data_IF_472142244088
#
_entry.id   IF_472142244088
#
_cell.length_a   1.000
_cell.length_b   1.000
_cell.length_c   1.000
_cell.angle_alpha   90.00
_cell.angle_beta   90.00
_cell.angle_gamma   90.00
#
_symmetry.space_group_name_H-M   'P 1'
#
loop_
_entity.id
_entity.type
_entity.pdbx_description
1 polymer ?
#
# COMPACT_ATOMS: atom_id res chain seq x y z
N UNK A 1 4.30 -11.18 -26.15
CA UNK A 1 4.55 -10.09 -24.92
C UNK A 1 3.63 -10.11 -24.15
N UNK A 2 4.21 -10.18 -22.86
CA UNK A 2 3.31 -9.73 -21.99
C UNK A 2 2.25 -8.44 -21.81
N UNK A 3 1.05 -8.75 -21.80
CA UNK A 3 0.12 -7.48 -22.08
C UNK A 3 -0.68 -7.47 -20.40
N UNK A 4 -0.18 -6.25 -19.61
CA UNK A 4 -1.00 -5.86 -18.58
C UNK A 4 -2.01 -4.94 -19.03
N UNK A 5 -3.05 -5.31 -18.88
CA UNK A 5 -4.19 -4.78 -18.98
C UNK A 5 -4.31 -2.68 -18.29
N UNK A 6 -4.68 -2.23 -19.56
CA UNK A 6 -4.64 -0.68 -19.18
C UNK A 6 -5.35 -0.27 -17.55
N UNK A 7 -6.38 -1.11 -17.73
CA UNK A 7 -7.40 -0.75 -16.30
C UNK A 7 -6.64 -1.51 -14.97
N UNK A 8 -5.23 -1.89 -14.97
CA UNK A 8 -5.17 -2.30 -14.01
C UNK A 8 -3.63 -1.58 -14.00
N UNK A 9 -2.92 -0.76 -14.45
CA UNK A 9 -2.14 0.18 -14.26
C UNK A 9 -2.69 1.34 -13.92
N UNK A 10 -3.89 1.81 -14.53
CA UNK A 10 -4.30 3.22 -14.10
C UNK A 10 -5.38 2.94 -12.71
N UNK A 11 -5.52 1.61 -12.08
CA UNK A 11 -6.08 1.30 -10.58
C UNK A 11 -4.70 1.43 -10.09
N UNK A 12 -3.48 0.87 -10.11
CA UNK A 12 -2.24 0.75 -9.52
C UNK A 12 -1.92 2.21 -9.10
N UNK A 13 -2.48 3.29 -10.47
CA UNK A 13 -1.75 4.68 -10.71
C UNK A 13 -2.51 5.67 -9.70
N UNK A 14 -3.68 5.26 -9.13
CA UNK A 14 -4.50 6.04 -8.99
C UNK A 14 -4.63 5.51 -7.22
N UNK A 15 -4.24 4.67 -7.17
CA UNK A 15 -4.02 3.96 -5.64
C UNK A 15 -2.58 4.48 -4.97
N UNK A 16 -1.83 4.23 -6.01
CA UNK A 16 -0.25 4.80 -5.88
C UNK A 16 0.03 6.51 -5.65
N UNK A 17 -0.79 7.13 -6.21
CA UNK A 17 -1.06 8.74 -5.67
C UNK A 17 -1.73 9.26 -4.59
N UNK A 18 -2.60 8.03 -4.66
CA UNK A 18 -3.16 8.37 -2.69
C UNK A 18 -2.30 7.90 -1.71
N UNK A 19 -1.75 6.63 -1.78
CA UNK A 19 -0.41 6.80 -1.28
C UNK A 19 0.69 8.01 -0.97
N UNK A 20 1.22 8.74 -2.33
CA UNK A 20 2.43 9.50 -1.98
C UNK A 20 1.61 11.06 -1.09
N UNK A 21 -0.04 11.32 -1.51
CA UNK A 21 -0.63 12.29 -1.04
C UNK A 21 -0.49 11.98 0.90
N UNK A 22 -1.31 10.86 1.18
CA UNK A 22 -1.10 10.61 2.54
C UNK A 22 0.55 10.53 3.06
N UNK A 23 1.34 9.99 1.97
CA UNK A 23 2.87 10.09 3.23
C UNK A 23 3.44 11.75 2.99
N UNK A 24 2.57 12.43 2.19
CA UNK A 24 3.36 13.83 2.30
C UNK A 24 2.91 14.34 3.75
N UNK A 25 1.58 14.08 3.88
CA UNK A 25 1.08 14.54 4.86
C UNK A 25 1.45 13.97 6.40
N UNK A 26 1.41 12.46 6.41
CA UNK A 26 2.52 11.74 7.25
C UNK A 26 3.87 12.77 7.57
N UNK A 27 4.58 12.89 6.46
CA UNK A 27 5.68 13.40 6.85
C UNK A 27 6.11 14.58 7.07
N UNK A 28 5.10 15.41 7.54
CA UNK A 28 4.22 17.10 7.74
C UNK A 28 4.64 17.08 9.40
N UNK A 29 5.10 16.12 10.38
CA UNK A 29 5.06 16.07 11.18
C UNK A 29 4.24 15.98 12.16
N UNK A 30 2.70 15.87 12.25
CA UNK A 30 1.54 16.16 12.61
C UNK A 30 1.07 14.72 12.38
N UNK A 31 1.14 13.68 12.84
CA UNK A 31 1.03 12.46 13.34
C UNK A 31 -0.02 11.91 14.49
N UNK A 32 -1.41 11.94 13.85
CA UNK A 32 -2.63 11.60 14.60
C UNK A 32 -3.32 10.34 14.03
N UNK A 33 -4.49 9.97 14.75
CA UNK A 33 -5.63 8.91 14.94
C UNK A 33 -5.87 8.58 13.24
N UNK A 34 -5.83 10.35 12.66
CA UNK A 34 -6.61 10.33 10.92
C UNK A 34 -5.59 10.14 10.25
N UNK A 35 -4.23 10.20 10.34
CA UNK A 35 -3.12 10.37 9.48
C UNK A 35 -2.33 8.91 9.43
N UNK A 36 -2.64 8.48 11.17
CA UNK A 36 -2.29 6.68 10.97
C UNK A 36 -3.41 5.95 9.93
N UNK A 37 -4.41 6.10 10.28
CA UNK A 37 -5.47 5.39 9.40
C UNK A 37 -5.61 5.44 8.27
N UNK A 38 -5.09 6.65 7.48
CA UNK A 38 -4.80 6.86 5.64
C UNK A 38 -3.44 6.12 5.87
N UNK A 39 -2.39 6.28 6.36
CA UNK A 39 -1.12 5.79 5.82
C UNK A 39 -1.39 4.40 5.76
N UNK A 40 -2.26 3.49 6.54
CA UNK A 40 -2.76 2.17 6.58
C UNK A 40 -3.29 1.70 5.74
N UNK A 41 -4.87 2.64 5.67
CA UNK A 41 -5.17 2.62 4.47
C UNK A 41 -4.71 2.19 3.33
N UNK A 42 -3.96 3.70 2.83
CA UNK A 42 -3.28 3.76 1.58
C UNK A 42 -2.52 2.27 1.35
N UNK A 43 -1.35 2.01 1.94
CA UNK A 43 -0.63 1.07 2.11
C UNK A 43 -1.19 -0.23 1.90
N UNK A 44 -2.42 -0.55 2.31
CA UNK A 44 -3.05 -2.00 1.97
C UNK A 44 -3.47 -1.54 0.71
N UNK A 45 -4.27 -0.75 0.10
CA UNK A 45 -4.47 -0.57 -1.12
C UNK A 45 -3.62 -0.94 -1.95
N UNK A 46 -2.49 -0.19 -2.00
CA UNK A 46 -0.89 -0.67 -2.73
C UNK A 46 -0.77 -2.11 -2.89
N UNK A 47 -0.81 -2.66 -1.49
CA UNK A 47 -0.26 -3.84 -1.38
C UNK A 47 -1.52 -4.55 -1.86
N UNK A 48 -2.44 -4.33 -1.99
CA UNK A 48 -3.67 -5.22 -2.73
C UNK A 48 -3.90 -5.50 -4.44
N UNK A 49 -3.29 -3.85 -4.87
CA UNK A 49 -2.57 -3.30 -5.88
C UNK A 49 -1.55 -3.68 -6.59
N UNK A 50 -0.43 -4.20 -5.83
CA UNK A 50 0.62 -4.88 -6.54
C UNK A 50 0.08 -6.73 -6.85
N UNK A 51 -0.34 -7.00 -5.90
CA UNK A 51 -0.51 -8.46 -5.68
C UNK A 51 -2.12 -8.76 -7.15
N UNK A 52 -3.01 -7.71 -7.61
CA UNK A 52 -3.69 -8.15 -8.64
C UNK A 52 -2.46 -8.05 -10.15
N UNK A 53 -1.12 -7.67 -10.52
CA UNK A 53 0.10 -7.92 -11.58
C UNK A 53 0.13 -9.36 -11.16
N UNK A 54 0.34 -10.04 -10.29
CA UNK A 54 0.54 -11.52 -9.94
C UNK A 54 -0.32 -11.99 -10.74
N UNK A 55 -1.57 -11.85 -11.46
CA UNK A 55 -2.41 -12.59 -11.59
C UNK A 55 -2.38 -12.72 -13.68
N UNK A 56 -1.37 -11.78 -13.93
CA UNK A 56 -1.03 -10.90 -15.73
C UNK A 56 -0.65 -12.68 -15.99
N UNK A 57 -1.24 -13.59 -16.82
CA UNK A 57 -0.28 -14.67 -17.23
C UNK A 57 1.09 -13.94 -18.24
N UNK A 58 1.83 -15.18 -18.25
CA UNK A 58 2.99 -15.10 -18.97
C UNK A 58 3.95 -14.00 -18.26
N UNK A 59 4.02 -13.26 -17.05
CA UNK A 59 4.75 -13.13 -16.22
C UNK A 59 5.86 -13.66 -16.07
N UNK A 60 7.10 -12.96 -16.44
CA UNK A 60 8.71 -14.00 -15.87
C UNK A 60 8.49 -14.47 -14.54
N UNK A 61 9.13 -15.14 -14.15
CA UNK A 61 9.03 -15.78 -12.83
C UNK A 61 9.70 -14.11 -11.46
N UNK A 62 10.74 -13.91 -12.43
CA UNK A 62 11.17 -12.81 -11.13
C UNK A 62 10.30 -11.32 -10.92
N UNK A 63 9.46 -11.21 -12.36
CA UNK A 63 8.93 -10.15 -12.35
C UNK A 63 7.60 -10.25 -11.54
N UNK A 64 7.12 -11.77 -10.87
CA UNK A 64 5.67 -12.34 -10.17
C UNK A 64 6.67 -11.68 -8.66
N UNK A 65 7.91 -12.25 -8.36
CA UNK A 65 8.98 -12.24 -7.37
C UNK A 65 9.01 -10.75 -7.01
N UNK A 66 9.16 -9.91 -8.02
CA UNK A 66 9.49 -8.42 -7.70
C UNK A 66 7.68 -7.53 -7.21
N UNK A 67 7.07 -7.76 -7.61
CA UNK A 67 5.35 -7.27 -7.65
C UNK A 67 5.25 -7.82 -5.93
N UNK A 68 5.45 -9.58 -6.08
CA UNK A 68 5.52 -9.93 -4.21
C UNK A 68 5.65 -8.96 -3.26
N UNK A 69 7.26 -9.00 -3.74
CA UNK A 69 8.08 -8.39 -3.07
C UNK A 69 7.82 -7.24 -2.40
N UNK A 70 7.39 -5.73 -3.31
CA UNK A 70 6.43 -5.11 -3.28
C UNK A 70 5.39 -5.47 -2.89
N UNK A 71 4.26 -5.97 -2.60
CA UNK A 71 2.97 -5.55 -1.78
C UNK A 71 3.89 -6.13 -0.84
N UNK A 72 4.79 -7.21 -0.11
CA UNK A 72 4.64 -7.34 1.56
C UNK A 72 5.20 -6.07 1.96
N UNK A 73 6.16 -5.12 1.48
CA UNK A 73 6.76 -3.95 1.66
C UNK A 73 5.35 -3.17 2.45
N UNK A 74 4.54 -2.95 1.36
CA UNK A 74 3.51 -2.39 1.99
C UNK A 74 2.50 -3.12 3.19
N UNK A 75 2.58 -4.36 3.21
CA UNK A 75 1.66 -4.90 4.24
C UNK A 75 2.48 -4.57 5.93
N UNK A 76 4.18 -4.69 5.64
CA UNK A 76 4.75 -4.39 6.59
C UNK A 76 4.69 -2.89 6.97
N UNK A 77 5.16 -1.66 6.10
CA UNK A 77 4.15 -0.26 6.43
C UNK A 77 2.91 -0.39 6.80
N UNK A 78 1.66 -1.11 6.70
CA UNK A 78 0.47 -0.92 6.91
C UNK A 78 0.73 -1.08 8.62
N UNK A 79 1.28 -2.37 9.00
CA UNK A 79 1.44 -3.11 10.16
C UNK A 79 2.45 -2.37 11.40
N UNK A 80 3.11 -1.30 10.43
CA UNK A 80 4.21 -0.67 11.25
C UNK A 80 3.61 0.92 11.53
N UNK A 81 2.61 1.29 10.78
CA UNK A 81 1.47 2.35 10.83
C UNK A 81 0.61 1.61 12.10
N UNK A 82 -0.31 1.35 11.87
CA UNK A 82 -1.18 0.55 12.79
C UNK A 82 -0.59 0.11 14.63
N UNK A 83 0.62 0.11 14.34
CA UNK A 83 1.59 -0.41 15.74
C UNK A 83 1.78 1.81 16.52
N UNK A 84 1.45 2.56 15.53
CA UNK A 84 1.48 4.04 16.12
C UNK A 84 0.49 4.28 16.57
N UNK A 85 -1.28 3.72 16.14
CA UNK A 85 -2.25 3.54 16.77
C UNK A 85 -1.86 3.71 18.52
N UNK A 86 -2.12 4.42 19.27
CA UNK A 86 -2.23 4.25 20.63
C UNK A 86 -3.23 2.99 21.22
N UNK A 87 -2.95 1.77 22.00
CA UNK A 87 -3.54 1.05 22.31
C UNK A 87 -4.76 1.89 22.80
N UNK A 88 -5.96 1.54 22.63
CA UNK A 88 -6.96 1.96 22.68
C UNK A 88 -7.17 1.74 24.52
N UNK A 89 -6.60 3.13 25.02
CA UNK A 89 -6.11 3.19 26.42
C UNK A 89 -7.28 2.64 27.07
N UNK A 90 -7.70 1.55 28.14
CA UNK A 90 -8.44 1.97 29.07
C UNK A 90 -9.03 2.75 29.58
N UNK A 91 -10.50 3.55 29.65
CA UNK A 91 -10.91 4.21 29.83
C UNK A 91 -11.01 4.24 31.51
N UNK A 92 -10.51 4.74 32.66
CA UNK A 92 -10.82 4.51 33.86
C UNK A 92 -12.57 5.05 34.03
#
# INVERSE_FOLDING_TARGET
MVNVPESMVTRWEGVYRYYEQANKVAGSGRVNAVVVADMVRASREVAAAWRVFTRVDGLPWWVVAAVTTAAQAFDTQAREWERRLPERGDQP
#
